data_IF_670361433813
#
_entry.id   IF_670361433813
#
_cell.length_a   1.000
_cell.length_b   1.000
_cell.length_c   1.000
_cell.angle_alpha   90.00
_cell.angle_beta   90.00
_cell.angle_gamma   90.00
#
_symmetry.space_group_name_H-M   'P 1'
#
loop_
_entity.id
_entity.type
_entity.pdbx_description
1 polymer ?
#
# COMPACT_ATOMS: atom_id res chain seq x y z
N UNK A 1 -2.07 7.26 -33.97
CA UNK A 1 -1.76 9.08 -33.45
C UNK A 1 -2.19 9.75 -32.47
N UNK A 2 -3.56 9.38 -31.47
CA UNK A 2 -4.12 9.56 -30.73
C UNK A 2 -3.31 9.50 -29.52
N UNK A 3 -3.23 8.03 -29.28
CA UNK A 3 -2.57 7.69 -27.82
C UNK A 3 -0.53 8.42 -28.16
N UNK A 4 -0.02 8.71 -28.90
CA UNK A 4 0.86 9.56 -28.76
C UNK A 4 0.62 10.78 -28.00
N UNK A 5 -0.20 11.10 -29.10
CA UNK A 5 -0.67 13.06 -27.99
C UNK A 5 -0.99 12.55 -26.79
N UNK A 6 -1.74 12.07 -26.39
CA UNK A 6 -2.33 11.48 -24.74
C UNK A 6 -1.33 11.31 -24.37
N UNK A 7 -0.24 10.47 -24.42
CA UNK A 7 1.11 10.45 -23.59
C UNK A 7 1.39 11.68 -23.26
N UNK A 8 1.55 12.87 -24.56
CA UNK A 8 2.88 13.62 -24.75
C UNK A 8 2.32 14.35 -23.61
N UNK A 9 0.69 15.10 -23.28
CA UNK A 9 -0.08 15.63 -22.48
C UNK A 9 0.43 15.17 -21.59
N UNK A 10 0.03 14.01 -21.13
CA UNK A 10 -0.12 13.03 -19.79
C UNK A 10 1.70 13.63 -18.68
N UNK A 11 2.89 12.61 -19.85
CA UNK A 11 4.30 12.80 -19.58
C UNK A 11 4.65 14.84 -18.94
N UNK A 12 3.73 15.90 -20.44
CA UNK A 12 4.25 17.23 -19.81
C UNK A 12 3.56 17.26 -18.45
N UNK A 13 2.11 17.64 -18.14
CA UNK A 13 1.76 17.64 -16.90
C UNK A 13 2.26 16.90 -15.67
N UNK A 14 3.00 15.66 -15.96
CA UNK A 14 3.35 14.77 -14.61
C UNK A 14 4.82 15.01 -14.43
N UNK A 15 5.24 16.09 -15.43
CA UNK A 15 6.73 17.00 -15.42
C UNK A 15 6.55 18.20 -14.69
N UNK A 16 5.61 19.43 -14.83
CA UNK A 16 5.26 20.38 -14.22
C UNK A 16 4.99 19.96 -12.98
N UNK A 17 4.44 19.05 -12.86
CA UNK A 17 3.42 18.90 -11.06
C UNK A 17 4.79 18.27 -10.87
N UNK A 18 5.86 17.41 -11.01
CA UNK A 18 7.00 16.85 -10.21
C UNK A 18 7.97 18.43 -10.10
N UNK A 19 8.21 18.94 -10.69
CA UNK A 19 8.93 20.34 -10.74
C UNK A 19 7.90 21.01 -9.49
N UNK A 20 6.83 21.35 -9.32
CA UNK A 20 6.32 22.27 -8.31
C UNK A 20 6.43 21.25 -7.17
N UNK A 21 6.25 20.12 -6.76
CA UNK A 21 6.57 19.12 -5.77
C UNK A 21 8.13 19.27 -5.29
N UNK A 22 9.08 19.64 -6.27
CA UNK A 22 10.35 19.33 -6.16
C UNK A 22 10.87 19.95 -5.09
N UNK A 23 10.52 21.65 -4.91
CA UNK A 23 11.05 22.25 -3.11
C UNK A 23 10.47 21.94 -2.15
N UNK A 24 9.28 20.95 -2.09
CA UNK A 24 8.90 20.43 -0.62
C UNK A 24 9.57 19.30 -0.39
N UNK A 25 9.88 18.48 -1.30
CA UNK A 25 10.71 17.26 -1.03
C UNK A 25 11.92 17.72 -0.20
N UNK A 26 12.37 18.73 -0.44
CA UNK A 26 13.81 19.01 0.40
C UNK A 26 13.82 19.35 1.74
N UNK A 27 12.69 20.12 2.36
CA UNK A 27 11.84 19.87 3.50
C UNK A 27 11.73 18.84 4.34
N UNK A 28 11.31 17.55 3.32
CA UNK A 28 11.07 16.43 3.86
C UNK A 28 12.08 15.38 4.38
N UNK A 29 12.77 16.00 5.28
CA UNK A 29 13.59 14.65 6.20
C UNK A 29 14.40 13.74 5.15
N UNK A 30 13.70 14.06 3.69
CA UNK A 30 14.98 12.76 3.00
C UNK A 30 13.69 12.25 1.55
N UNK A 31 14.58 12.12 0.30
CA UNK A 31 13.88 12.20 -0.73
C UNK A 31 12.96 10.59 -0.56
N UNK A 32 13.81 9.45 -0.06
CA UNK A 32 13.46 8.37 0.40
C UNK A 32 12.47 8.19 1.39
N UNK A 33 12.31 8.73 2.76
CA UNK A 33 11.25 9.20 3.30
C UNK A 33 10.07 9.44 2.70
N UNK A 34 10.42 10.71 1.82
CA UNK A 34 8.95 11.71 1.37
C UNK A 34 8.54 10.75 0.18
N UNK A 35 9.18 9.37 -1.02
CA UNK A 35 8.68 8.73 -1.93
C UNK A 35 7.66 7.76 -0.70
N UNK A 36 8.35 7.33 0.14
CA UNK A 36 8.19 5.61 0.70
C UNK A 36 6.46 6.49 1.41
N UNK A 37 6.60 7.91 1.88
CA UNK A 37 5.30 8.08 2.57
C UNK A 37 4.38 8.35 1.71
N UNK A 38 4.45 8.86 0.27
CA UNK A 38 3.66 9.17 -0.99
C UNK A 38 3.14 8.01 -1.38
N UNK A 39 4.16 6.75 -1.59
CA UNK A 39 3.35 5.57 -2.37
C UNK A 39 2.08 4.81 -1.48
N UNK A 40 2.69 4.93 0.53
CA UNK A 40 1.78 4.72 0.86
C UNK A 40 -0.13 4.96 0.89
N UNK A 41 0.30 5.91 0.56
CA UNK A 41 -1.37 6.45 -0.15
C UNK A 41 -2.28 5.67 -0.97
N UNK A 42 -0.90 4.72 -1.89
CA UNK A 42 -1.83 3.62 -3.13
C UNK A 42 -1.78 2.75 -2.26
N UNK A 43 -0.18 2.13 -1.48
CA UNK A 43 -0.31 0.70 -1.57
C UNK A 43 -1.13 0.17 -0.73
N UNK A 44 -1.35 1.26 0.40
CA UNK A 44 -2.06 0.61 1.53
C UNK A 44 -3.47 -0.12 0.90
N UNK A 45 -4.27 0.65 0.78
CA UNK A 45 -5.58 0.65 0.48
C UNK A 45 -5.49 0.27 -0.50
N UNK A 46 -4.73 -0.33 -1.51
CA UNK A 46 -4.79 -1.52 -2.51
C UNK A 46 -4.72 -2.61 -2.07
N UNK A 47 -3.67 -2.75 -0.86
CA UNK A 47 -3.52 -3.98 -0.06
C UNK A 47 -4.62 -4.17 0.60
N UNK A 48 -5.17 -3.43 1.88
CA UNK A 48 -6.74 -4.13 2.16
C UNK A 48 -7.69 -4.80 1.25
N UNK A 49 -7.87 -4.15 0.32
CA UNK A 49 -9.29 -4.34 -0.76
C UNK A 49 -8.85 -5.28 -1.33
N UNK A 50 -6.98 -5.56 -1.68
CA UNK A 50 -6.97 -7.57 -2.10
C UNK A 50 -6.94 -8.29 -0.66
N UNK A 51 -6.73 -7.87 0.27
CA UNK A 51 -6.77 -8.74 1.52
C UNK A 51 -8.43 -8.56 1.77
N UNK A 52 -9.02 -7.94 1.69
CA UNK A 52 -10.71 -8.07 1.71
C UNK A 52 -11.53 -8.83 1.31
N UNK A 53 -10.89 -8.72 0.14
CA UNK A 53 -11.28 -9.86 -1.17
C UNK A 53 -10.93 -11.25 -1.19
N UNK A 54 -10.14 -11.55 -0.45
CA UNK A 54 -9.68 -12.78 -0.23
C UNK A 54 -10.19 -12.92 1.12
N UNK A 55 -10.39 -12.51 2.36
CA UNK A 55 -11.18 -12.85 3.62
C UNK A 55 -12.21 -12.67 3.11
N UNK A 56 -13.48 -12.09 2.52
CA UNK A 56 -14.54 -12.27 2.53
C UNK A 56 -15.21 -12.11 1.13
N UNK A 57 -16.02 -13.32 1.46
CA UNK A 57 -16.26 -14.07 0.01
C UNK A 57 -17.54 -13.21 -1.08
N UNK A 58 -18.34 -11.98 -0.08
CA UNK A 58 -19.60 -11.69 -0.06
C UNK A 58 -19.17 -9.61 0.07
N UNK A 59 -17.93 -9.34 -0.74
CA UNK A 59 -17.43 -8.49 -0.62
C UNK A 59 -18.54 -7.29 -1.40
N UNK A 60 -18.89 -6.02 -0.91
CA UNK A 60 -19.65 -5.20 -1.57
C UNK A 60 -18.67 -4.50 -2.79
N UNK A 61 -19.07 -4.56 -4.17
CA UNK A 61 -18.92 -3.34 -5.31
C UNK A 61 -18.02 -1.78 -4.51
N UNK A 62 -18.76 -1.79 -3.77
CA UNK A 62 -17.86 -0.07 -3.61
C UNK A 62 -17.01 -0.44 -2.32
N UNK A 63 -16.42 -1.39 -1.72
CA UNK A 63 -16.08 -1.21 -0.60
C UNK A 63 -14.80 -0.65 -1.01
N UNK A 64 -14.02 -0.98 -2.50
CA UNK A 64 -13.08 -0.50 -2.12
C UNK A 64 -12.22 1.40 -2.55
N UNK A 65 -13.96 1.66 -3.06
CA UNK A 65 -13.87 3.28 -3.16
C UNK A 65 -13.96 3.91 -1.90
N UNK A 66 -15.02 3.06 -0.73
CA UNK A 66 -15.11 3.58 0.61
C UNK A 66 -13.41 3.72 1.34
N UNK A 67 -12.82 2.35 1.13
CA UNK A 67 -11.47 2.25 1.54
C UNK A 67 -10.30 3.37 1.34
N UNK A 68 -10.50 3.54 -0.40
CA UNK A 68 -9.09 4.57 -0.86
C UNK A 68 -10.04 6.14 -0.09
N UNK A 69 -10.98 6.24 -0.38
CA UNK A 69 -11.91 7.85 0.14
C UNK A 69 -11.39 8.07 1.98
N UNK A 70 -11.38 6.92 2.43
CA UNK A 70 -11.44 6.87 3.82
C UNK A 70 -9.80 7.30 4.23
N UNK A 71 -8.70 6.00 3.28
CA UNK A 71 -7.26 6.11 3.65
C UNK A 71 -6.72 7.05 3.11
N UNK A 72 -7.07 7.90 2.35
CA UNK A 72 -6.58 9.48 1.80
C UNK A 72 -7.52 10.32 2.69
N UNK A 73 -8.15 10.81 3.21
CA UNK A 73 -8.57 11.15 3.68
C UNK A 73 -8.06 11.71 5.25
N UNK A 74 -7.57 10.68 5.89
CA UNK A 74 -7.40 10.06 7.08
C UNK A 74 -5.93 10.03 7.13
N UNK A 75 -5.42 10.07 6.01
CA UNK A 75 -3.79 9.48 5.69
C UNK A 75 -3.59 11.13 5.31
N UNK A 76 -4.09 11.99 4.33
CA UNK A 76 -3.53 12.94 4.25
C UNK A 76 -3.45 14.03 5.45
N UNK A 77 -4.68 13.94 5.98
CA UNK A 77 -5.19 14.69 7.21
C UNK A 77 -3.94 14.84 8.08
N UNK A 78 -3.42 13.33 8.64
CA UNK A 78 -1.71 12.99 9.00
C UNK A 78 -1.07 13.68 8.54
N UNK A 79 -0.44 13.60 7.13
CA UNK A 79 0.71 14.23 6.84
C UNK A 79 0.47 15.89 6.60
N UNK A 80 -1.06 16.23 6.55
CA UNK A 80 -1.10 18.01 7.14
C UNK A 80 -0.88 18.49 7.65
N UNK A 81 -1.09 17.72 9.01
CA UNK A 81 -0.48 18.07 10.90
C UNK A 81 0.96 18.18 10.96
N UNK A 82 1.48 17.66 9.72
CA UNK A 82 3.13 17.48 9.69
C UNK A 82 3.67 16.09 11.00
N UNK A 83 3.07 15.81 12.00
CA UNK A 83 3.72 14.88 12.29
C UNK A 83 4.87 13.96 12.29
N UNK A 84 5.35 13.78 10.93
CA UNK A 84 6.10 12.86 10.60
C UNK A 84 7.12 13.68 9.81
N UNK A 85 7.40 14.81 9.85
CA UNK A 85 8.59 15.27 9.44
C UNK A 85 9.71 15.97 10.09
N UNK A 86 11.19 15.72 10.05
CA UNK A 86 11.88 15.77 10.72
C UNK A 86 12.43 17.28 10.98
N UNK A 87 12.16 17.98 12.60
CA UNK A 87 12.05 19.11 12.54
C UNK A 87 10.77 19.60 13.15
N UNK A 88 9.54 18.63 13.37
CA UNK A 88 8.33 19.14 13.89
C UNK A 88 8.59 18.51 15.09
N UNK A 89 7.85 19.18 16.09
CA UNK A 89 7.53 18.77 17.66
C UNK A 89 6.71 17.78 17.84
N UNK A 90 6.41 16.57 16.96
CA UNK A 90 5.22 15.88 16.90
C UNK A 90 6.88 14.57 16.19
N UNK A 91 6.73 13.82 17.11
CA UNK A 91 8.08 12.64 16.63
C UNK A 91 6.83 11.54 15.95
N UNK A 92 5.73 11.34 15.51
CA UNK A 92 4.87 10.25 15.20
C UNK A 92 5.42 9.85 13.45
N UNK A 93 6.50 8.98 13.75
CA UNK A 93 6.55 8.42 11.93
C UNK A 93 5.73 7.80 11.29
N UNK A 94 5.33 8.19 9.89
CA UNK A 94 4.28 7.73 9.39
C UNK A 94 3.88 6.27 9.13
N UNK A 95 4.67 4.82 9.77
CA UNK A 95 4.62 3.75 9.91
C UNK A 95 3.64 3.59 11.13
N UNK A 96 3.65 4.37 12.10
CA UNK A 96 2.71 4.34 13.38
C UNK A 96 1.21 4.66 12.83
N UNK A 97 1.04 5.21 11.80
CA UNK A 97 -0.14 6.22 11.29
C UNK A 97 -0.40 4.87 10.26
N UNK A 98 0.31 4.08 9.85
CA UNK A 98 0.17 2.90 9.05
C UNK A 98 -0.67 1.79 9.55
N UNK A 99 0.47 1.37 10.96
CA UNK A 99 -0.11 0.37 11.89
C UNK A 99 -1.26 0.72 12.45
N UNK A 100 -1.97 1.80 12.34
CA UNK A 100 -3.10 2.05 13.54
C UNK A 100 -4.26 2.39 12.01
N UNK A 101 -4.05 2.74 10.56
CA UNK A 101 -4.83 2.79 9.66
C UNK A 101 -5.68 1.44 9.22
N UNK A 102 -4.38 0.51 8.72
CA UNK A 102 -4.50 -0.90 8.89
C UNK A 102 -5.70 -1.58 9.34
N UNK A 103 -5.59 -1.91 10.63
CA UNK A 103 -6.48 -2.68 11.33
C UNK A 103 -8.11 -1.96 11.36
N UNK A 104 -7.96 -0.75 11.24
CA UNK A 104 -9.36 -0.19 11.35
C UNK A 104 -9.66 -0.01 9.88
N UNK A 105 -9.03 -0.09 8.81
CA UNK A 105 -9.54 0.07 6.99
C UNK A 105 -10.22 -1.98 7.09
N UNK A 106 -9.41 -2.97 7.78
CA UNK A 106 -10.02 -3.87 7.88
C UNK A 106 -11.29 -4.08 8.71
N UNK A 107 -10.95 -3.38 10.04
CA UNK A 107 -12.58 -3.42 10.70
C UNK A 107 -13.99 -3.13 10.15
N UNK A 108 -13.26 -1.90 9.00
CA UNK A 108 -14.57 -0.93 8.33
C UNK A 108 -15.08 -1.70 7.25
N UNK A 109 -13.79 -3.03 6.43
CA UNK A 109 -14.82 -3.98 5.81
C UNK A 109 -14.69 -5.06 6.38
N UNK A 110 -14.81 -5.33 7.30
CA UNK A 110 -15.71 -6.46 8.00
C UNK A 110 -16.81 -6.12 8.36
N UNK A 111 -17.40 -4.72 8.85
CA UNK A 111 -18.51 -3.66 8.81
C UNK A 111 -19.34 -3.99 8.01
N UNK A 112 -18.80 -3.56 6.48
CA UNK A 112 -19.46 -3.54 5.31
C UNK A 112 -19.93 -4.75 5.20
N UNK A 113 -18.98 -5.73 5.21
CA UNK A 113 -19.38 -6.87 4.54
C UNK A 113 -20.39 -7.74 5.53
N UNK A 114 -20.70 -7.67 6.35
CA UNK A 114 -21.79 -7.92 7.56
C UNK A 114 -23.12 -7.18 7.31
N UNK A 115 -22.97 -5.53 7.01
CA UNK A 115 -24.24 -4.92 6.70
C UNK A 115 -25.16 -4.41 5.43
N UNK A 116 -23.88 -4.79 4.64
CA UNK A 116 -24.17 -4.56 3.11
C UNK A 116 -23.52 -6.08 2.44
N UNK A 117 -23.83 -7.18 2.74
CA UNK A 117 -23.10 -8.34 1.54
C UNK A 117 -23.49 -7.89 0.25
N UNK A 118 -22.45 -8.22 -0.39
CA UNK A 118 -22.09 -7.88 -1.88
C UNK A 118 -22.61 -9.70 -2.79
N UNK A 119 -22.56 -9.66 -4.03
CA UNK A 119 -22.99 -10.74 -4.45
C UNK A 119 -21.87 -12.08 -4.73
N UNK A 120 -21.84 -12.96 -4.05
CA UNK A 120 -20.71 -13.81 -4.45
C UNK A 120 -20.19 -13.75 -5.79
N UNK A 121 -19.09 -13.17 -5.42
CA UNK A 121 -18.06 -13.50 -6.76
C UNK A 121 -17.05 -14.70 -7.29
N UNK A 122 -17.34 -15.45 -8.00
CA UNK A 122 -16.97 -16.70 -8.52
C UNK A 122 -16.14 -16.47 -9.37
N UNK A 123 -14.82 -16.73 -9.27
CA UNK A 123 -13.70 -15.91 -9.85
C UNK A 123 -14.21 -17.21 -11.12
N UNK A 124 -14.39 -16.89 -12.08
CA UNK A 124 -14.90 -17.78 -13.52
C UNK A 124 -13.54 -18.42 -14.18
N UNK A 125 -13.43 -19.70 -13.21
CA UNK A 125 -11.73 -20.53 -13.85
C UNK A 125 -11.94 -20.68 -15.38
N UNK A 126 -11.31 -19.84 -16.13
CA UNK A 126 -11.42 -19.44 -18.03
C UNK A 126 -10.41 -21.03 -18.36
N UNK A 127 -9.23 -21.67 -17.34
CA UNK A 127 -8.89 -22.28 -17.34
C UNK A 127 -7.19 -22.07 -18.36
N UNK A 128 -7.33 -21.08 -18.28
CA UNK A 128 -5.98 -20.29 -19.43
C UNK A 128 -4.74 -20.87 -18.36
N UNK A 129 -4.46 -20.75 -17.43
CA UNK A 129 -3.63 -21.01 -16.69
C UNK A 129 -3.79 -22.58 -15.49
N UNK A 130 -2.56 -23.30 -15.72
CA UNK A 130 -2.19 -24.85 -14.48
C UNK A 130 -2.59 -24.32 -13.36
N UNK A 131 -3.54 -24.38 -12.32
CA UNK A 131 -3.91 -24.15 -11.34
C UNK A 131 -3.08 -25.33 -10.01
N UNK A 132 -2.63 -26.47 -10.93
CA UNK A 132 -1.83 -27.83 -9.83
C UNK A 132 -0.84 -27.17 -9.64
N UNK A 133 -0.73 -27.14 -8.17
CA UNK A 133 0.08 -26.52 -6.81
C UNK A 133 1.27 -27.16 -6.97
N UNK A 134 1.96 -26.64 -7.54
CA UNK A 134 3.75 -26.32 -7.70
C UNK A 134 4.36 -27.81 -6.39
N UNK A 135 4.89 -29.19 -6.66
CA UNK A 135 5.26 -30.15 -6.13
C UNK A 135 6.18 -29.14 -4.90
N UNK A 136 7.16 -28.37 -5.36
CA UNK A 136 8.05 -27.85 -4.55
C UNK A 136 7.91 -26.20 -3.82
N UNK A 137 6.44 -25.60 -4.12
CA UNK A 137 6.29 -24.32 -3.60
C UNK A 137 6.36 -24.31 -1.70
N UNK A 138 6.01 -25.20 -1.16
CA UNK A 138 6.36 -25.50 0.39
C UNK A 138 8.14 -24.98 0.54
N UNK A 139 9.13 -25.92 0.31
CA UNK A 139 10.50 -25.60 0.32
C UNK A 139 10.68 -24.78 -0.20
N UNK A 140 10.08 -24.63 -1.08
CA UNK A 140 11.13 -22.64 -1.81
C UNK A 140 10.23 -21.71 -0.94
N UNK A 141 9.00 -21.73 -0.28
CA UNK A 141 8.58 -20.79 0.47
C UNK A 141 9.02 -20.87 1.56
N UNK A 142 9.94 -21.67 2.15
CA UNK A 142 10.46 -22.29 3.74
C UNK A 142 12.27 -21.55 3.82
N UNK A 143 12.85 -21.53 2.53
CA UNK A 143 14.65 -21.01 1.91
C UNK A 143 13.73 -19.72 1.93
N UNK A 144 12.60 -19.22 0.62
CA UNK A 144 12.85 -17.65 1.18
C UNK A 144 12.79 -17.43 1.91
N UNK A 145 11.86 -17.49 2.98
CA UNK A 145 11.62 -17.66 4.39
C UNK A 145 13.13 -17.32 5.33
N UNK A 146 13.72 -18.06 5.18
CA UNK A 146 15.05 -18.54 6.05
C UNK A 146 15.76 -17.36 5.56
N UNK A 147 16.25 -17.13 4.38
CA UNK A 147 16.89 -16.11 3.42
C UNK A 147 16.53 -15.00 3.65
N UNK A 148 14.89 -14.38 4.40
CA UNK A 148 15.13 -13.53 4.67
C UNK A 148 15.56 -13.12 5.80
N UNK A 149 14.97 -14.34 6.80
CA UNK A 149 15.33 -14.04 8.11
C UNK A 149 17.26 -13.94 8.55
N UNK A 150 17.88 -14.67 7.60
CA UNK A 150 19.32 -14.36 7.58
C UNK A 150 19.90 -13.52 7.30
N UNK A 151 19.02 -12.68 6.12
CA UNK A 151 19.43 -11.08 5.92
C UNK A 151 19.02 -9.96 6.88
N UNK A 152 17.98 -10.50 7.67
CA UNK A 152 17.48 -9.04 8.50
C UNK A 152 18.56 -9.36 10.13
N UNK A 153 18.96 -10.72 10.25
CA UNK A 153 19.86 -10.76 11.41
C UNK A 153 21.00 -10.62 11.19
N UNK A 154 21.46 -10.51 9.82
CA UNK A 154 22.66 -10.09 9.49
C UNK A 154 23.10 -8.97 9.40
N UNK A 155 21.73 -8.01 8.82
CA UNK A 155 21.68 -6.64 9.24
C UNK A 155 20.97 -5.58 10.25
N UNK A 156 21.01 -6.82 11.42
CA UNK A 156 20.39 -5.99 12.21
C UNK A 156 21.47 -5.52 13.76
N UNK A 157 21.38 -5.24 14.66
CA UNK A 157 22.21 -4.86 15.32
C UNK A 157 23.20 -5.82 16.73
N UNK A 158 22.78 -7.30 15.98
CA UNK A 158 23.47 -8.20 16.27
C UNK A 158 24.08 -9.23 15.31
N UNK A 159 24.50 -8.15 14.19
CA UNK A 159 25.29 -8.90 13.14
C UNK A 159 26.19 -7.76 12.63
N UNK A 160 25.99 -7.24 11.64
CA UNK A 160 27.20 -6.13 10.54
C UNK A 160 26.63 -4.77 11.47
N UNK A 161 25.61 -4.50 11.92
CA UNK A 161 24.87 -3.32 12.33
C UNK A 161 25.40 -3.12 13.70
N UNK A 162 26.27 -3.90 14.17
CA UNK A 162 26.76 -3.74 15.33
C UNK A 162 28.17 -2.68 15.49
#
# INVERSE_FOLDING_TARGET
>A
MQCVRVGKIYGTIAGCVAIIISPFIMNAGGITTFLNSMSQFVSLPVLCTILGIFMFKRSPKCMPKIITIFHVVCYGAFLLLKPCYPGSDNPIHYLYAMAVLFPIELGIMWWLNKYRPGEVYEVQDIGAVDMTPWKYRHVVSIIGLLVAIGVYVLFSPLGLAA
#
